data_IF_788330138609
#
_entry.id   IF_788330138609
#
_cell.length_a   1.000
_cell.length_b   1.000
_cell.length_c   1.000
_cell.angle_alpha   90.00
_cell.angle_beta   90.00
_cell.angle_gamma   90.00
#
_symmetry.space_group_name_H-M   'P 1'
#
loop_
_entity.id
_entity.type
_entity.pdbx_description
1 polymer ?
#
# COMPACT_ATOMS: atom_id res chain seq x y z
N UNK A 1 25.29 3.13 22.39
CA UNK A 1 25.11 2.63 23.93
C UNK A 1 25.01 1.06 24.20
N UNK A 2 26.47 0.77 24.95
CA UNK A 2 27.21 -0.41 25.32
C UNK A 2 26.85 -1.45 26.00
N UNK A 3 25.30 -1.66 25.67
CA UNK A 3 25.00 -2.66 27.00
C UNK A 3 26.12 -3.98 26.74
N UNK A 4 26.17 -4.47 27.60
CA UNK A 4 27.35 -5.85 27.36
C UNK A 4 26.26 -6.98 26.87
N UNK A 5 26.63 -7.99 25.84
CA UNK A 5 25.38 -8.88 25.67
C UNK A 5 25.29 -9.64 26.58
N UNK A 6 23.68 -10.38 27.04
CA UNK A 6 23.78 -11.29 27.81
C UNK A 6 24.04 -12.89 27.63
N UNK A 7 24.86 -13.39 28.00
CA UNK A 7 25.20 -14.98 28.07
C UNK A 7 24.22 -15.83 28.29
N UNK A 8 23.45 -16.76 28.22
CA UNK A 8 22.35 -17.80 28.66
C UNK A 8 23.00 -19.34 28.13
N UNK A 9 23.38 -19.48 29.38
CA UNK A 9 23.92 -21.15 29.30
C UNK A 9 22.67 -22.10 29.42
N UNK A 10 22.57 -22.67 27.99
CA UNK A 10 21.60 -23.39 28.61
C UNK A 10 21.71 -25.15 28.15
N UNK A 11 21.34 -25.72 28.71
CA UNK A 11 21.24 -27.19 28.28
C UNK A 11 19.73 -28.05 27.76
N UNK A 12 20.65 -28.99 26.56
CA UNK A 12 19.72 -29.19 25.74
C UNK A 12 19.10 -31.07 26.00
N UNK A 13 17.92 -31.30 27.16
CA UNK A 13 17.54 -32.24 27.55
C UNK A 13 16.82 -33.38 26.95
N UNK A 14 16.51 -33.19 25.39
CA UNK A 14 15.88 -33.73 24.51
C UNK A 14 17.54 -35.23 24.26
N UNK A 15 17.12 -36.35 23.71
CA UNK A 15 18.15 -37.29 23.76
C UNK A 15 18.20 -36.71 21.99
N UNK A 16 19.47 -36.96 21.34
CA UNK A 16 19.97 -36.50 20.00
C UNK A 16 19.19 -37.73 18.57
N UNK A 17 19.15 -37.03 17.86
CA UNK A 17 18.83 -37.96 17.02
C UNK A 17 19.74 -37.86 15.84
N UNK A 18 19.42 -38.99 14.95
CA UNK A 18 20.42 -38.65 13.51
C UNK A 18 19.89 -37.36 12.28
N UNK A 19 20.50 -36.97 11.56
CA UNK A 19 20.28 -35.83 11.36
C UNK A 19 20.00 -36.17 9.70
N UNK A 20 20.20 -37.65 9.12
CA UNK A 20 19.68 -38.13 8.17
C UNK A 20 18.83 -39.12 8.33
N UNK A 21 18.39 -40.36 8.82
CA UNK A 21 17.55 -41.08 8.89
C UNK A 21 16.60 -41.30 10.13
N UNK A 22 16.57 -39.72 10.88
CA UNK A 22 15.82 -39.27 12.31
C UNK A 22 16.20 -40.61 13.91
N UNK A 23 17.07 -41.72 13.39
CA UNK A 23 16.98 -42.51 13.94
C UNK A 23 17.49 -42.24 16.04
N UNK A 24 17.13 -42.83 16.76
CA UNK A 24 17.51 -42.68 17.88
C UNK A 24 19.26 -43.20 18.27
N UNK A 25 18.97 -44.29 17.58
CA UNK A 25 20.02 -45.12 17.44
C UNK A 25 21.55 -44.59 17.55
N UNK A 26 21.99 -43.42 18.09
CA UNK A 26 23.01 -42.82 17.58
C UNK A 26 24.28 -42.61 18.89
N UNK A 27 25.66 -42.40 18.68
CA UNK A 27 26.66 -43.04 19.30
C UNK A 27 27.22 -41.15 19.22
N UNK A 28 27.48 -40.42 20.50
CA UNK A 28 28.04 -39.41 20.44
C UNK A 28 29.39 -39.68 20.38
N UNK A 29 30.21 -38.77 19.40
CA UNK A 29 31.78 -39.33 19.21
C UNK A 29 32.49 -38.23 19.84
N UNK A 30 31.99 -36.90 19.69
CA UNK A 30 33.04 -35.78 20.09
C UNK A 30 31.76 -34.62 20.71
N UNK A 31 31.98 -33.72 21.52
CA UNK A 31 31.61 -32.06 21.91
C UNK A 31 32.28 -31.28 21.57
N UNK A 32 31.34 -30.22 21.53
CA UNK A 32 31.59 -29.06 21.32
C UNK A 32 30.93 -27.99 21.65
N UNK A 33 31.38 -26.79 22.10
CA UNK A 33 30.82 -25.54 22.21
C UNK A 33 30.18 -24.65 21.56
N UNK A 34 28.92 -24.74 21.25
CA UNK A 34 28.16 -23.46 20.58
C UNK A 34 27.37 -22.65 20.73
N UNK A 35 27.79 -21.66 20.73
CA UNK A 35 27.49 -20.08 20.55
C UNK A 35 26.13 -19.16 19.36
N UNK A 36 25.29 -19.15 19.80
CA UNK A 36 23.95 -18.55 18.84
C UNK A 36 23.86 -17.53 19.21
N UNK A 37 23.56 -16.85 18.56
CA UNK A 37 22.85 -15.57 18.54
C UNK A 37 21.46 -15.17 18.43
N UNK A 38 20.86 -14.80 19.62
CA UNK A 38 19.50 -14.93 19.90
C UNK A 38 18.81 -13.47 19.83
N UNK A 39 17.51 -13.71 19.79
CA UNK A 39 16.85 -12.28 20.22
C UNK A 39 17.11 -11.25 21.24
N UNK A 40 16.79 -10.17 20.79
CA UNK A 40 16.97 -9.04 22.66
C UNK A 40 16.09 -9.40 23.39
N UNK A 41 17.02 -9.54 24.48
CA UNK A 41 16.02 -9.12 25.85
C UNK A 41 15.99 -7.85 26.57
N UNK A 42 15.03 -6.92 26.42
CA UNK A 42 15.00 -5.28 26.36
C UNK A 42 15.94 -5.07 25.32
N UNK A 43 17.01 -4.61 25.77
CA UNK A 43 18.16 -3.61 24.88
C UNK A 43 19.43 -4.50 24.52
N UNK A 44 19.26 -5.30 25.92
CA UNK A 44 20.21 -6.77 25.08
C UNK A 44 20.68 -7.39 24.27
N UNK A 45 21.53 -7.22 23.80
CA UNK A 45 22.31 -8.88 22.80
C UNK A 45 21.81 -9.87 23.18
N UNK A 46 21.22 -11.07 22.81
CA UNK A 46 21.57 -12.64 23.68
C UNK A 46 22.32 -13.09 22.74
N UNK A 47 22.85 -14.58 23.69
CA UNK A 47 24.00 -15.06 22.78
C UNK A 47 23.76 -16.63 23.82
N UNK A 48 23.32 -17.61 23.19
CA UNK A 48 22.86 -18.81 23.26
C UNK A 48 24.25 -19.40 23.48
N UNK A 49 24.55 -20.24 24.80
CA UNK A 49 25.90 -20.77 24.73
C UNK A 49 25.33 -22.23 25.26
N UNK A 50 25.60 -23.47 24.70
CA UNK A 50 25.39 -24.86 24.89
C UNK A 50 26.33 -26.00 24.30
N UNK A 51 26.26 -26.95 25.04
CA UNK A 51 27.19 -28.37 24.47
C UNK A 51 26.70 -28.58 23.49
N UNK A 52 27.09 -29.21 22.38
CA UNK A 52 26.68 -29.82 21.02
C UNK A 52 27.23 -31.14 20.33
N UNK A 53 27.46 -32.27 20.37
CA UNK A 53 27.69 -33.33 19.60
C UNK A 53 27.77 -33.61 18.30
N UNK A 54 28.47 -34.49 18.05
CA UNK A 54 29.13 -35.29 16.34
C UNK A 54 28.93 -36.37 16.86
N UNK A 55 27.66 -36.73 16.35
CA UNK A 55 26.84 -37.91 16.23
C UNK A 55 27.27 -39.21 15.36
N UNK A 56 27.25 -40.44 15.57
CA UNK A 56 27.46 -41.49 14.39
C UNK A 56 26.27 -42.49 14.38
N UNK A 57 25.62 -42.32 13.34
CA UNK A 57 24.57 -43.24 13.57
C UNK A 57 24.59 -44.82 12.86
N UNK A 58 24.43 -45.60 14.64
CA UNK A 58 24.28 -46.99 14.19
C UNK A 58 23.46 -47.58 13.01
N UNK A 59 22.20 -47.08 12.41
CA UNK A 59 21.53 -47.33 11.25
C UNK A 59 21.72 -47.00 9.99
N UNK A 60 22.02 -46.01 9.68
CA UNK A 60 22.33 -45.41 8.27
C UNK A 60 24.02 -44.94 8.22
N UNK A 61 24.61 -45.44 9.00
CA UNK A 61 26.29 -45.16 9.27
C UNK A 61 26.56 -44.22 8.80
N UNK A 62 26.33 -43.29 8.91
CA UNK A 62 26.71 -41.44 8.60
C UNK A 62 26.87 -40.72 9.64
N UNK A 63 27.59 -40.27 10.17
CA UNK A 63 28.25 -38.89 10.70
C UNK A 63 27.29 -37.88 10.49
N UNK A 64 26.96 -37.10 11.43
CA UNK A 64 26.32 -35.74 11.43
C UNK A 64 26.56 -35.01 12.46
N UNK A 65 26.41 -33.57 12.61
CA UNK A 65 26.12 -32.39 14.24
C UNK A 65 24.80 -33.23 14.56
N UNK A 66 24.58 -32.85 15.95
CA UNK A 66 23.11 -32.95 16.64
C UNK A 66 22.39 -31.69 15.84
N UNK A 67 21.28 -31.76 16.04
CA UNK A 67 20.45 -30.52 15.56
C UNK A 67 19.57 -29.99 16.48
N UNK A 68 19.17 -28.85 16.46
CA UNK A 68 18.28 -27.86 17.65
C UNK A 68 17.10 -27.22 16.98
N UNK A 69 15.75 -27.44 17.51
CA UNK A 69 14.83 -26.64 17.12
C UNK A 69 14.94 -25.34 17.16
N UNK A 70 14.51 -24.74 15.77
CA UNK A 70 14.69 -23.27 15.77
C UNK A 70 16.28 -22.71 15.37
N UNK A 71 17.27 -23.58 14.92
CA UNK A 71 18.72 -23.18 14.67
C UNK A 71 18.70 -24.05 13.65
N UNK A 72 18.52 -23.34 12.21
CA UNK A 72 19.26 -24.15 11.09
C UNK A 72 20.53 -24.82 10.83
N UNK A 73 20.58 -26.02 10.05
CA UNK A 73 21.62 -26.17 10.02
C UNK A 73 22.87 -24.82 9.50
N UNK A 74 24.09 -25.09 10.33
CA UNK A 74 25.08 -24.25 9.98
C UNK A 74 25.22 -22.60 10.36
N UNK A 75 23.64 -22.20 10.91
CA UNK A 75 23.50 -21.12 11.59
C UNK A 75 23.86 -20.47 12.99
N UNK A 76 24.48 -19.68 12.83
CA UNK A 76 24.59 -19.00 14.51
C UNK A 76 23.96 -17.94 14.49
N UNK A 77 22.88 -18.10 14.20
CA UNK A 77 21.35 -17.35 14.50
C UNK A 77 20.39 -18.27 14.50
N UNK A 78 19.36 -17.81 15.93
CA UNK A 78 18.14 -19.02 16.18
C UNK A 78 17.31 -18.01 15.03
N UNK A 79 15.84 -18.97 14.50
CA UNK A 79 15.06 -18.27 13.75
C UNK A 79 14.27 -17.37 14.45
N UNK A 80 14.02 -17.17 15.52
CA UNK A 80 13.72 -15.92 16.00
C UNK A 80 14.27 -15.15 15.98
N UNK A 81 15.68 -14.79 16.06
CA UNK A 81 16.17 -13.55 15.89
C UNK A 81 16.14 -13.28 14.57
N UNK A 82 15.86 -14.28 13.23
CA UNK A 82 15.58 -13.57 12.28
C UNK A 82 14.22 -13.00 11.89
N UNK A 83 13.58 -13.83 12.71
CA UNK A 83 11.47 -12.88 12.92
C UNK A 83 11.90 -11.54 13.33
N UNK A 84 12.98 -11.60 14.53
CA UNK A 84 12.90 -10.20 15.06
C UNK A 84 12.74 -9.30 14.18
N UNK A 85 14.45 -9.29 13.63
CA UNK A 85 14.91 -8.64 12.55
C UNK A 85 14.05 -8.17 11.65
N UNK A 86 13.37 -9.23 10.97
CA UNK A 86 12.27 -9.09 9.51
C UNK A 86 11.34 -8.15 10.41
N UNK A 87 10.64 -8.09 11.47
CA UNK A 87 9.68 -7.15 11.59
C UNK A 87 10.20 -5.83 12.20
N UNK A 88 11.48 -5.70 12.77
CA UNK A 88 12.01 -4.46 12.90
C UNK A 88 11.89 -3.51 11.52
N UNK A 89 13.02 -4.49 10.24
CA UNK A 89 12.82 -4.28 9.37
C UNK A 89 11.49 -3.37 8.64
N UNK A 90 10.54 -4.32 8.54
CA UNK A 90 8.76 -4.04 8.13
C UNK A 90 8.13 -2.93 8.87
N UNK A 91 8.76 -2.72 10.07
CA UNK A 91 8.22 -1.32 10.95
C UNK A 91 9.25 -0.14 10.53
N UNK A 92 10.07 -0.21 9.70
CA UNK A 92 10.59 0.98 9.13
C UNK A 92 11.87 1.18 9.42
N UNK A 93 12.63 0.09 10.81
CA UNK A 93 13.99 0.33 11.12
C UNK A 93 14.59 0.13 9.89
N UNK A 94 16.02 0.98 9.54
CA UNK A 94 16.77 0.86 8.65
C UNK A 94 17.55 -0.34 8.68
N UNK A 95 18.11 -0.93 7.41
CA UNK A 95 19.19 -2.61 7.99
C UNK A 95 20.68 -2.32 8.39
N UNK A 96 21.16 -0.59 8.25
CA UNK A 96 22.32 -0.05 8.90
C UNK A 96 21.56 -0.16 10.55
N UNK A 97 20.60 0.55 10.69
CA UNK A 97 20.43 0.55 12.17
C UNK A 97 20.70 -0.82 12.44
N UNK A 98 19.75 -1.65 12.02
CA UNK A 98 19.80 -3.18 12.32
C UNK A 98 20.83 -3.56 12.56
N UNK A 99 21.88 -3.54 11.33
CA UNK A 99 23.33 -3.95 11.60
C UNK A 99 23.83 -3.55 12.76
N UNK A 100 23.82 -2.13 13.56
CA UNK A 100 24.82 -1.78 14.66
C UNK A 100 23.85 -2.52 15.80
N UNK A 101 22.49 -2.28 16.05
CA UNK A 101 21.64 -2.98 16.84
C UNK A 101 21.92 -4.79 17.28
N UNK A 102 22.18 -5.31 16.11
CA UNK A 102 22.14 -6.80 16.39
C UNK A 102 23.59 -7.44 16.34
N UNK A 103 24.68 -6.37 15.90
CA UNK A 103 25.80 -6.63 15.27
C UNK A 103 26.16 -7.73 14.42
N UNK A 104 25.02 -7.64 13.13
CA UNK A 104 25.47 -8.68 12.26
C UNK A 104 25.54 -8.23 10.81
N UNK A 105 25.74 -8.72 10.11
CA UNK A 105 26.12 -7.84 8.82
C UNK A 105 25.25 -7.57 7.75
N UNK A 106 25.36 -6.49 7.16
CA UNK A 106 24.22 -5.69 6.53
C UNK A 106 23.89 -6.91 5.60
N UNK A 107 25.10 -7.83 4.65
CA UNK A 107 23.94 -8.59 3.75
C UNK A 107 23.80 -10.38 4.47
N UNK A 108 24.24 -10.11 5.70
CA UNK A 108 23.57 -11.09 7.03
C UNK A 108 21.37 -10.68 6.75
N UNK A 109 21.39 -9.42 7.19
CA UNK A 109 20.22 -9.01 7.53
C UNK A 109 19.48 -9.10 6.17
N UNK A 110 19.99 -8.66 4.89
CA UNK A 110 19.52 -8.27 3.88
C UNK A 110 19.02 -10.09 3.47
N UNK A 111 20.22 -11.05 3.66
CA UNK A 111 19.69 -12.24 3.04
C UNK A 111 18.67 -12.88 3.89
N UNK A 112 18.72 -12.72 5.43
CA UNK A 112 17.80 -12.76 6.35
C UNK A 112 16.05 -12.44 5.68
N UNK A 113 16.44 -10.91 6.05
CA UNK A 113 15.16 -10.24 5.04
C UNK A 113 14.44 -11.13 3.83
N UNK A 114 15.04 -11.44 3.20
CA UNK A 114 14.39 -11.57 1.63
C UNK A 114 14.43 -13.25 1.43
N UNK A 115 14.75 -13.42 2.42
CA UNK A 115 14.17 -14.97 2.77
C UNK A 115 12.77 -15.60 3.14
N UNK A 116 13.00 -14.78 4.74
CA UNK A 116 11.49 -14.69 5.51
C UNK A 116 10.53 -13.94 4.49
N UNK A 117 11.19 -12.53 3.73
CA UNK A 117 9.69 -12.22 2.64
C UNK A 117 9.39 -12.91 1.89
N UNK A 118 9.97 -14.16 1.10
CA UNK A 118 9.80 -15.05 -0.21
C UNK A 118 8.66 -15.86 1.06
N UNK A 119 8.98 -16.45 2.13
CA UNK A 119 8.49 -17.41 2.62
C UNK A 119 6.86 -16.83 3.16
N UNK A 120 6.81 -15.92 4.06
CA UNK A 120 5.35 -14.63 3.46
C UNK A 120 4.50 -14.11 2.88
N UNK A 121 5.53 -14.15 1.72
CA UNK A 121 5.01 -13.71 0.21
C UNK A 121 4.56 -14.94 -0.18
N UNK A 122 4.81 -16.32 -0.36
CA UNK A 122 4.23 -17.48 -0.27
C UNK A 122 3.23 -18.19 0.23
N UNK A 123 3.06 -17.10 1.37
CA UNK A 123 1.33 -17.68 2.22
C UNK A 123 0.79 -16.70 1.41
N UNK A 124 0.95 -15.38 1.02
CA UNK A 124 0.22 -14.37 0.78
C UNK A 124 -0.50 -14.76 -0.61
N UNK A 125 0.45 -15.24 -1.64
CA UNK A 125 -0.11 -16.19 -2.32
C UNK A 125 -1.32 -16.59 -2.91
N UNK A 126 -1.76 -17.43 -1.80
CA UNK A 126 -2.14 -18.42 -1.10
C UNK A 126 -3.80 -17.72 -0.92
N UNK A 127 -3.82 -16.30 0.34
CA UNK A 127 -4.55 -15.50 0.36
C UNK A 127 -5.74 -14.89 -0.59
N UNK A 128 -7.07 -15.32 -0.24
CA UNK A 128 -8.05 -15.00 -1.81
C UNK A 128 -8.29 -13.39 -1.41
N UNK A 129 -8.51 -12.93 -2.98
CA UNK A 129 -9.03 -11.62 -2.74
C UNK A 129 -10.14 -10.76 -2.14
N UNK A 130 -9.73 -9.71 -1.45
CA UNK A 130 -10.25 -9.30 -0.47
C UNK A 130 -11.82 -8.80 -1.18
N UNK A 131 -12.93 -8.48 -0.20
CA UNK A 131 -14.11 -8.30 -0.55
C UNK A 131 -14.12 -6.52 -1.38
N UNK A 132 -13.83 -5.83 -0.88
CA UNK A 132 -13.42 -4.73 -0.82
C UNK A 132 -11.95 -4.45 -1.44
N UNK A 133 -11.76 -4.40 -2.93
CA UNK A 133 -10.26 -3.91 -3.26
C UNK A 133 -10.33 -1.98 -3.51
N UNK A 134 -8.77 -2.22 -3.43
CA UNK A 134 -8.66 -0.87 -3.95
C UNK A 134 -6.86 -0.87 -4.77
N UNK A 135 -7.47 -0.43 -6.12
CA UNK A 135 -6.75 -0.01 -7.52
C UNK A 135 -5.71 1.25 -7.20
N UNK A 136 -4.67 0.90 -7.27
CA UNK A 136 -3.96 2.54 -7.83
C UNK A 136 -2.66 2.43 -8.29
N UNK A 137 -2.13 3.12 -8.79
CA UNK A 137 -0.68 3.17 -9.58
C UNK A 137 0.24 4.24 -9.05
N UNK A 138 1.85 3.84 -8.90
CA UNK A 138 2.64 4.31 -8.09
C UNK A 138 3.50 4.49 -8.65
N UNK A 139 4.60 5.25 -9.41
CA UNK A 139 5.42 5.76 -9.90
C UNK A 139 6.60 5.85 -8.77
N UNK A 140 7.52 4.84 -8.80
CA UNK A 140 8.94 4.45 -7.74
C UNK A 140 10.02 5.66 -8.23
N UNK A 141 10.55 5.57 -9.92
CA UNK A 141 11.31 6.44 -10.18
C UNK A 141 11.82 5.99 -11.52
N UNK A 142 12.32 6.76 -11.94
CA UNK A 142 12.73 6.33 -13.82
C UNK A 142 13.23 5.31 -13.65
N UNK A 143 13.91 4.80 -13.15
CA UNK A 143 14.62 3.18 -13.03
C UNK A 143 13.56 2.24 -13.19
N UNK A 144 12.81 2.27 -12.26
CA UNK A 144 11.87 1.45 -11.67
C UNK A 144 10.41 1.70 -11.97
N UNK A 145 10.01 2.51 -13.01
CA UNK A 145 8.60 2.94 -13.16
C UNK A 145 7.71 2.09 -12.52
N UNK A 146 6.66 2.49 -13.07
CA UNK A 146 5.38 2.29 -12.41
C UNK A 146 4.76 0.87 -11.82
N UNK A 147 4.02 0.42 -10.69
CA UNK A 147 3.44 -0.43 -10.03
C UNK A 147 2.42 0.30 -10.02
N UNK A 148 1.84 -1.12 -9.60
CA UNK A 148 0.33 -1.34 -9.08
C UNK A 148 -0.15 -1.42 -7.87
N UNK A 149 -0.80 -0.72 -6.67
CA UNK A 149 -1.11 -1.39 -5.27
C UNK A 149 -2.20 -1.40 -4.98
N UNK A 150 -2.57 -3.55 -5.01
CA UNK A 150 -3.58 -3.79 -4.58
C UNK A 150 -3.97 -3.97 -2.82
N UNK A 151 -5.03 -3.34 -2.49
CA UNK A 151 -4.83 -2.66 -1.44
C UNK A 151 -6.49 -3.68 -0.62
N UNK A 152 -6.60 -4.19 0.40
CA UNK A 152 -7.86 -4.29 1.57
C UNK A 152 -8.27 -3.29 2.29
N UNK A 153 -9.26 -2.12 1.21
CA UNK A 153 -9.91 -1.22 2.30
C UNK A 153 -10.73 -1.64 2.80
N UNK A 154 -11.13 -2.65 3.17
CA UNK A 154 -11.62 -2.65 4.54
C UNK A 154 -10.78 -3.31 6.18
N UNK A 155 -9.85 -3.85 5.56
CA UNK A 155 -8.75 -4.14 6.90
C UNK A 155 -7.81 -3.12 6.81
N UNK A 156 -7.78 -1.81 5.72
CA UNK A 156 -6.73 -1.08 5.72
C UNK A 156 -5.24 -1.83 5.61
N UNK A 157 -4.69 -2.46 4.68
CA UNK A 157 -3.55 -3.00 4.52
C UNK A 157 -3.59 -3.34 3.11
N UNK A 158 -2.34 -3.00 2.57
CA UNK A 158 -1.59 -3.59 0.90
C UNK A 158 -2.07 -5.01 0.95
N UNK A 159 -3.00 -5.45 0.19
CA UNK A 159 -3.05 -6.65 -0.22
C UNK A 159 -1.92 -7.14 -1.12
N UNK A 160 -1.51 -6.78 -1.88
CA UNK A 160 -0.07 -7.08 -2.95
C UNK A 160 0.15 -5.88 -3.85
N UNK A 161 1.18 -5.58 -4.15
CA UNK A 161 2.23 -4.50 -5.13
C UNK A 161 2.71 -5.70 -6.79
N UNK A 162 2.25 -5.35 -7.63
CA UNK A 162 2.73 -5.74 -8.89
C UNK A 162 3.13 -4.38 -9.82
N UNK A 163 4.64 -5.24 -10.08
CA UNK A 163 5.42 -4.58 -11.09
C UNK A 163 4.61 -3.68 -12.59
N UNK A 164 4.35 -3.06 -12.73
CA UNK A 164 3.89 -2.24 -14.30
C UNK A 164 2.13 -1.37 -14.21
N UNK A 165 1.46 -0.93 -14.86
CA UNK A 165 -0.06 -0.68 -15.07
C UNK A 165 -0.28 -0.62 -16.28
N UNK A 166 -0.38 -1.43 -17.39
CA UNK A 166 -0.52 -2.07 -18.48
C UNK A 166 -1.16 -3.20 -18.32
N UNK A 167 -2.65 -3.52 -19.27
CA UNK A 167 -3.12 -4.53 -19.47
C UNK A 167 -1.84 -5.54 -19.44
N UNK A 168 -1.09 -6.00 -20.14
CA UNK A 168 0.29 -6.85 -20.20
C UNK A 168 0.79 -7.39 -19.05
N UNK A 169 0.93 -5.97 -18.28
CA UNK A 169 1.95 -6.64 -17.33
C UNK A 169 1.23 -6.83 -15.94
N UNK A 170 -0.28 -6.87 -16.18
CA UNK A 170 -1.46 -7.27 -14.63
C UNK A 170 -1.97 -8.28 -15.55
N UNK A 171 -2.88 -9.04 -16.33
CA UNK A 171 -2.86 -9.82 -16.95
C UNK A 171 -2.42 -11.23 -16.45
N UNK A 172 -1.11 -11.72 -16.05
CA UNK A 172 -0.45 -12.80 -15.52
C UNK A 172 -0.98 -12.84 -13.75
N UNK A 173 -0.80 -12.02 -13.15
CA UNK A 173 -1.02 -11.93 -11.91
C UNK A 173 -2.56 -12.03 -12.01
N UNK A 174 -3.65 -10.50 -12.25
CA UNK A 174 -4.90 -11.34 -12.04
C UNK A 174 -5.46 -12.10 -12.04
N UNK A 175 -4.71 -13.42 -13.25
CA UNK A 175 -5.68 -14.94 -13.60
C UNK A 175 -4.89 -15.82 -12.55
N UNK A 176 -3.72 -15.08 -11.70
CA UNK A 176 -3.40 -16.67 -10.75
C UNK A 176 -4.40 -16.17 -9.75
N UNK A 177 -4.94 -14.76 -9.54
CA UNK A 177 -5.45 -14.45 -8.23
C UNK A 177 -6.64 -15.49 -7.85
N UNK A 178 -6.74 -16.25 -6.38
CA UNK A 178 -8.04 -17.03 -5.68
C UNK A 178 -8.93 -15.96 -5.41
N UNK A 179 -10.36 -16.06 -5.36
CA UNK A 179 -11.26 -15.64 -5.01
C UNK A 179 -11.53 -14.60 -5.68
N UNK A 180 -11.51 -14.24 -6.83
CA UNK A 180 -12.09 -13.00 -7.67
C UNK A 180 -13.20 -12.54 -7.44
N UNK A 181 -14.43 -14.04 -7.44
CA UNK A 181 -15.54 -14.33 -7.43
C UNK A 181 -15.83 -13.42 -5.99
N UNK A 182 -15.43 -13.68 -5.35
CA UNK A 182 -15.34 -12.60 -4.11
C UNK A 182 -15.83 -11.42 -3.84
N UNK A 183 -14.74 -10.64 -5.14
CA UNK A 183 -14.68 -9.27 -5.28
C UNK A 183 -16.05 -8.58 -5.07
N UNK A 184 -16.46 -8.07 -3.99
CA UNK A 184 -17.80 -6.99 -4.39
C UNK A 184 -17.73 -5.61 -4.56
N UNK A 185 -16.56 -5.26 -4.57
CA UNK A 185 -16.57 -3.88 -5.16
C UNK A 185 -14.93 -3.57 -4.89
N UNK A 186 -14.30 -2.62 -6.42
CA UNK A 186 -13.38 -2.34 -6.10
C UNK A 186 -13.16 -0.84 -6.54
N UNK A 187 -12.72 -0.03 -5.96
CA UNK A 187 -12.15 1.16 -5.80
C UNK A 187 -10.92 1.56 -6.58
N UNK A 188 -10.93 2.46 -7.53
CA UNK A 188 -10.33 2.77 -8.48
C UNK A 188 -9.74 4.12 -8.68
N UNK A 189 -8.83 4.47 -9.31
CA UNK A 189 -8.80 6.13 -10.03
C UNK A 189 -9.68 5.94 -11.58
N UNK A 190 -9.69 6.88 -11.97
CA UNK A 190 -10.39 7.12 -13.28
C UNK A 190 -9.43 6.82 -14.91
N UNK A 191 -9.03 5.55 -14.93
CA UNK A 191 -8.23 4.53 -15.62
C UNK A 191 -9.19 3.98 -16.58
N UNK A 192 -9.26 3.77 -17.87
CA UNK A 192 -10.15 3.20 -18.76
C UNK A 192 -8.94 1.52 -18.60
N UNK A 193 -8.10 1.69 -18.51
CA UNK A 193 -7.07 0.39 -18.40
C UNK A 193 -7.50 -0.59 -16.82
N UNK A 194 -8.02 0.31 -16.07
CA UNK A 194 -7.88 -0.50 -14.67
C UNK A 194 -9.62 -0.99 -14.89
N UNK A 195 -10.62 -0.07 -15.51
CA UNK A 195 -11.78 -0.47 -15.80
C UNK A 195 -11.83 -1.28 -16.58
N UNK A 196 -11.09 -2.00 -17.40
CA UNK A 196 -11.57 -3.12 -18.54
C UNK A 196 -10.75 -4.05 -18.02
N UNK A 197 -9.67 -4.40 -17.34
CA UNK A 197 -8.99 -5.11 -16.21
C UNK A 197 -10.25 -5.58 -14.81
N UNK A 198 -10.93 -4.52 -14.18
CA UNK A 198 -11.74 -4.88 -13.35
C UNK A 198 -12.92 -5.49 -13.85
N UNK A 199 -13.75 -5.55 -14.72
CA UNK A 199 -14.80 -5.33 -15.83
C UNK A 199 -14.17 -7.58 -15.87
N UNK A 200 -13.33 -7.51 -16.56
CA UNK A 200 -12.48 -9.06 -16.57
C UNK A 200 -12.32 -9.70 -16.14
N UNK A 201 -11.31 -9.60 -14.64
CA UNK A 201 -11.36 -10.27 -13.78
C UNK A 201 -12.34 -9.83 -12.54
N UNK A 202 -12.52 -9.28 -12.10
CA UNK A 202 -13.77 -9.40 -11.33
C UNK A 202 -14.97 -9.35 -11.48
N UNK A 203 -15.91 -10.09 -11.98
CA UNK A 203 -16.77 -9.77 -12.68
C UNK A 203 -18.45 -9.45 -11.71
N UNK A 204 -18.17 -10.32 -10.66
CA UNK A 204 -19.29 -9.38 -9.49
C UNK A 204 -19.03 -8.29 -9.05
N UNK A 205 -18.09 -7.56 -8.96
CA UNK A 205 -17.44 -5.98 -8.72
C UNK A 205 -18.14 -5.07 -8.91
N UNK A 206 -18.41 -4.31 -8.49
CA UNK A 206 -19.02 -2.68 -8.55
C UNK A 206 -18.20 -1.96 -8.49
N UNK A 207 -17.31 -1.35 -9.72
CA UNK A 207 -16.80 -0.31 -9.70
C UNK A 207 -16.96 1.12 -9.03
N UNK A 208 -15.97 1.30 -8.11
CA UNK A 208 -16.41 2.42 -7.21
C UNK A 208 -15.54 3.48 -7.69
N UNK A 209 -15.57 4.95 -8.28
CA UNK A 209 -14.11 6.05 -8.73
C UNK A 209 -13.68 6.67 -7.12
N UNK A 210 -12.73 6.63 -7.29
CA UNK A 210 -11.60 7.09 -6.22
C UNK A 210 -12.25 8.50 -5.87
N UNK A 211 -12.56 9.27 -4.91
CA UNK A 211 -13.18 10.27 -4.69
C UNK A 211 -11.82 11.26 -5.03
N UNK A 212 -11.08 11.13 -4.25
CA UNK A 212 -9.76 11.99 -4.49
C UNK A 212 -9.75 12.49 -5.77
N UNK A 213 -9.32 11.36 -6.44
CA UNK A 213 -9.00 11.97 -8.01
C UNK A 213 -10.28 12.41 -9.12
N UNK A 214 -11.79 12.07 -9.04
CA UNK A 214 -12.24 12.93 -9.21
C UNK A 214 -12.28 13.86 -8.69
N UNK A 215 -12.39 14.40 -7.32
CA UNK A 215 -12.19 16.14 -7.19
C UNK A 215 -11.06 16.78 -7.52
N UNK A 216 -9.65 15.84 -7.71
CA UNK A 216 -8.42 16.59 -8.34
C UNK A 216 -8.79 16.75 -9.74
N UNK A 217 -9.86 16.42 -9.86
CA UNK A 217 -9.92 16.41 -12.18
C UNK A 217 -10.26 17.40 -11.63
N UNK A 218 -11.55 17.80 -11.50
CA UNK A 218 -12.23 18.81 -11.25
C UNK A 218 -11.64 20.24 -11.08
N UNK A 219 -10.78 20.21 -9.87
CA UNK A 219 -9.87 21.35 -9.55
C UNK A 219 -8.99 21.53 -10.79
N UNK A 220 -8.21 20.55 -11.31
CA UNK A 220 -7.47 20.70 -12.10
C UNK A 220 -7.94 21.39 -13.54
N UNK A 221 -9.06 20.93 -14.04
CA UNK A 221 -10.14 21.58 -15.22
C UNK A 221 -10.27 23.05 -14.64
N UNK A 222 -10.93 23.08 -13.76
CA UNK A 222 -11.40 24.96 -13.68
C UNK A 222 -10.13 25.61 -13.26
N UNK A 223 -8.83 25.11 -12.45
CA UNK A 223 -7.86 25.87 -12.55
C UNK A 223 -7.14 25.87 -14.09
N UNK A 224 -7.16 24.95 -14.91
CA UNK A 224 -6.71 25.86 -16.45
C UNK A 224 -8.37 26.62 -17.05
N UNK A 225 -9.06 26.74 -16.79
CA UNK A 225 -10.17 27.63 -17.44
C UNK A 225 -9.45 28.85 -17.09
N UNK A 226 -9.40 28.89 -15.55
CA UNK A 226 -9.20 30.25 -14.50
C UNK A 226 -8.11 31.02 -15.71
N UNK A 227 -6.89 30.08 -15.70
CA UNK A 227 -5.63 30.15 -16.45
C UNK A 227 -6.03 30.93 -17.71
N UNK A 228 -7.26 30.68 -18.87
CA UNK A 228 -7.39 31.15 -19.77
C UNK A 228 -8.24 32.32 -19.71
N UNK A 229 -9.00 32.30 -18.73
CA UNK A 229 -9.84 33.52 -18.72
C UNK A 229 -9.60 34.82 -18.60
N UNK A 230 -8.31 35.05 -17.18
CA UNK A 230 -7.45 35.98 -16.64
C UNK A 230 -5.58 35.66 -16.90
N UNK A 231 -5.44 36.53 -17.60
CA UNK A 231 -3.86 37.04 -17.56
C UNK A 231 -3.47 37.27 -15.79
N UNK A 232 -3.84 37.94 -15.40
CA UNK A 232 -3.45 38.10 -13.77
C UNK A 232 -3.36 36.98 -12.95
N UNK A 233 -4.04 35.79 -13.08
CA UNK A 233 -4.26 34.48 -12.57
C UNK A 233 -3.12 33.54 -13.00
N UNK A 234 -2.90 33.50 -14.47
CA UNK A 234 -1.44 32.93 -15.38
C UNK A 234 -0.62 32.38 -14.42
N UNK A 235 0.18 33.54 -13.90
CA UNK A 235 1.34 33.53 -13.31
C UNK A 235 1.27 34.20 -11.58
N UNK A 236 0.14 34.10 -11.21
CA UNK A 236 -0.31 34.58 -9.84
C UNK A 236 -0.76 32.97 -8.68
N UNK A 237 0.42 32.55 -8.38
CA UNK A 237 0.43 31.58 -7.72
C UNK A 237 -0.31 31.23 -6.40
N UNK A 238 -0.49 32.72 -5.56
CA UNK A 238 -1.41 33.15 -4.43
C UNK A 238 -2.86 33.43 -4.70
N UNK A 239 -3.65 33.80 -5.60
CA UNK A 239 -4.51 33.61 -6.24
C UNK A 239 -5.09 32.26 -6.59
N UNK A 240 -4.35 31.26 -7.31
CA UNK A 240 -4.67 30.45 -7.58
C UNK A 240 -4.82 29.46 -6.46
N UNK A 241 -3.96 29.66 -5.74
CA UNK A 241 -4.18 28.94 -3.77
C UNK A 241 -5.69 29.32 -3.35
N UNK A 242 -5.94 30.56 -3.26
CA UNK A 242 -6.82 31.19 -2.55
C UNK A 242 -8.33 30.43 -3.66
N UNK A 243 -8.35 30.06 -5.26
CA UNK A 243 -9.88 29.55 -5.96
C UNK A 243 -9.67 28.23 -5.41
N UNK A 244 -8.69 27.59 -4.80
CA UNK A 244 -8.27 25.95 -4.92
C UNK A 244 -8.57 25.55 -3.52
N UNK A 245 -8.56 26.44 -2.72
CA UNK A 245 -8.81 26.14 -0.86
C UNK A 245 -10.40 26.34 -0.63
N UNK A 246 -10.04 25.44 0.10
CA UNK A 246 -11.82 25.42 0.82
C UNK A 246 -12.36 26.71 1.39
N UNK A 247 -13.04 27.23 1.05
CA UNK A 247 -13.74 28.28 1.38
C UNK A 247 -13.62 28.72 3.34
N UNK A 248 -13.82 27.36 3.98
CA UNK A 248 -13.93 27.14 5.40
C UNK A 248 -12.75 27.27 6.18
N UNK A 249 -11.60 26.92 5.16
CA UNK A 249 -10.09 26.82 5.37
C UNK A 249 -9.13 28.45 5.08
N UNK A 250 -9.78 29.03 4.89
CA UNK A 250 -9.71 30.71 3.97
C UNK A 250 -9.96 31.57 5.55
N UNK A 251 -8.55 32.33 6.02
CA UNK A 251 -8.33 33.11 6.88
C UNK A 251 -9.26 34.51 6.86
N UNK A 252 -10.47 35.38 7.29
CA UNK A 252 -10.95 36.11 6.81
C UNK A 252 -10.31 37.21 5.82
N UNK A 253 -9.10 37.43 5.81
CA UNK A 253 -8.36 38.70 5.33
C UNK A 253 -8.21 37.79 3.54
N UNK A 254 -7.92 36.53 3.77
CA UNK A 254 -7.54 35.56 2.47
C UNK A 254 -9.50 35.38 1.79
N UNK A 255 -10.56 35.27 2.61
CA UNK A 255 -11.57 35.46 1.87
C UNK A 255 -12.15 36.73 1.27
N UNK A 256 -12.11 37.61 1.85
CA UNK A 256 -11.76 39.39 2.14
C UNK A 256 -11.89 39.22 0.41
N UNK A 257 -10.18 39.00 0.29
CA UNK A 257 -8.93 38.92 -1.01
C UNK A 257 -9.55 38.17 -2.07
N UNK A 258 -10.35 36.82 -1.74
CA UNK A 258 -10.89 36.07 -2.73
C UNK A 258 -12.09 36.81 -3.48
N UNK A 259 -12.79 37.37 -2.33
CA UNK A 259 -14.15 37.56 -3.06
C UNK A 259 -13.99 38.86 -3.53
N UNK A 260 -13.27 40.03 -3.28
CA UNK A 260 -13.00 41.02 -4.11
C UNK A 260 -12.49 40.95 -5.16
N UNK A 261 -11.57 39.64 -5.47
CA UNK A 261 -11.41 39.23 -7.13
C UNK A 261 -12.61 38.71 -7.80
N UNK A 262 -13.33 37.73 -7.20
CA UNK A 262 -14.43 36.99 -7.80
C UNK A 262 -15.64 38.47 -8.30
N UNK A 263 -15.53 39.47 -7.28
CA UNK A 263 -16.51 40.41 -7.64
C UNK A 263 -15.63 41.25 -9.51
N UNK A 264 -14.67 41.23 -8.80
CA UNK A 264 -13.84 42.19 -10.52
C UNK A 264 -14.25 40.95 -11.40
N UNK A 265 -14.47 39.74 -11.56
CA UNK A 265 -14.18 39.13 -12.39
C UNK A 265 -15.30 37.79 -12.85
N UNK A 266 -16.59 38.09 -12.93
CA UNK A 266 -17.90 37.71 -12.79
C UNK A 266 -17.95 36.18 -13.71
N UNK A 267 -17.42 36.63 -14.80
CA UNK A 267 -16.91 34.83 -15.20
C UNK A 267 -16.62 33.68 -14.24
N UNK A 268 -15.55 34.30 -13.94
CA UNK A 268 -14.72 33.39 -12.65
C UNK A 268 -15.34 33.04 -11.66
N UNK A 269 -15.71 34.00 -11.11
CA UNK A 269 -16.85 33.67 -10.03
C UNK A 269 -18.06 32.66 -10.56
N UNK A 270 -19.02 32.81 -11.44
CA UNK A 270 -19.76 31.76 -11.69
C UNK A 270 -19.34 30.26 -11.96
N UNK A 271 -17.91 30.33 -12.42
CA UNK A 271 -17.05 29.02 -12.77
C UNK A 271 -16.78 28.55 -11.02
N UNK A 272 -16.56 29.07 -10.28
CA UNK A 272 -15.48 29.19 -9.38
C UNK A 272 -17.34 28.64 -8.04
N UNK A 273 -18.25 28.91 -8.62
CA UNK A 273 -19.43 28.69 -7.44
C UNK A 273 -19.90 27.34 -7.82
N UNK A 274 -19.89 27.19 -9.24
CA UNK A 274 -20.32 26.10 -10.05
C UNK A 274 -19.63 24.54 -9.39
N UNK A 275 -17.90 25.26 -9.68
CA UNK A 275 -17.18 24.39 -8.54
C UNK A 275 -17.14 23.93 -7.28
N UNK A 276 -17.72 25.16 -6.85
CA UNK A 276 -18.23 24.54 -5.15
C UNK A 276 -19.38 23.73 -5.18
N UNK A 277 -20.28 23.54 -5.96
CA UNK A 277 -21.70 23.34 -5.77
C UNK A 277 -21.04 21.49 -6.25
N UNK A 278 -20.34 21.95 -7.33
CA UNK A 278 -19.99 20.30 -7.73
C UNK A 278 -19.19 19.70 -7.20
N UNK A 279 -18.24 20.12 -5.96
CA UNK A 279 -17.35 19.57 -4.82
C UNK A 279 -17.84 19.60 -3.56
N UNK A 280 -19.32 19.98 -3.70
CA UNK A 280 -20.00 19.70 -2.10
C UNK A 280 -21.00 18.23 -2.67
N UNK A 281 -21.83 18.09 -3.74
CA UNK A 281 -22.30 17.08 -4.65
C UNK A 281 -21.38 15.59 -4.62
N UNK A 282 -19.86 16.10 -5.13
CA UNK A 282 -19.18 14.74 -5.26
C UNK A 282 -18.53 14.46 -3.79
N UNK A 283 -18.69 15.23 -2.47
CA UNK A 283 -18.16 15.17 -1.22
C UNK A 283 -19.43 14.28 -0.34
N UNK A 284 -20.43 13.91 -0.90
CA UNK A 284 -21.53 13.18 -0.39
C UNK A 284 -20.81 11.54 0.17
N UNK A 285 -21.37 11.35 1.21
CA UNK A 285 -20.87 9.80 1.66
C UNK A 285 -21.75 9.08 2.10
N UNK A 286 -21.54 7.44 1.90
CA UNK A 286 -23.23 6.71 3.08
C UNK A 286 -24.18 7.12 2.42
N UNK A 287 -24.49 7.17 1.30
CA UNK A 287 -25.81 7.53 1.18
C UNK A 287 -26.81 6.63 0.88
N UNK A 288 -28.13 6.58 1.05
CA UNK A 288 -29.17 5.56 0.87
C UNK A 288 -29.34 5.23 -0.77
N UNK A 289 -29.81 4.39 -0.92
CA UNK A 289 -30.57 4.23 -2.70
C UNK A 289 -31.01 5.19 -2.89
N UNK A 290 -32.10 5.50 -2.28
CA UNK A 290 -33.00 6.98 -1.90
C UNK A 290 -32.57 7.86 -2.08
N UNK A 291 -31.49 8.98 -1.50
CA UNK A 291 -31.23 9.83 -1.35
C UNK A 291 -30.33 10.18 -2.51
N UNK A 292 -29.54 9.01 -2.76
CA UNK A 292 -28.76 9.01 -4.18
C UNK A 292 -29.31 9.05 -5.49
N UNK A 293 -30.46 8.33 -5.64
CA UNK A 293 -31.63 9.00 -6.56
C UNK A 293 -32.21 10.01 -6.73
N UNK A 294 -32.03 10.75 -5.56
CA UNK A 294 -32.22 12.46 -5.72
C UNK A 294 -31.50 13.49 -5.78
N UNK A 295 -29.89 12.65 -6.01
CA UNK A 295 -28.87 13.71 -6.24
C UNK A 295 -28.43 13.67 -7.77
N UNK A 296 -28.34 12.63 -8.00
CA UNK A 296 -28.22 12.01 -9.70
C UNK A 296 -28.36 13.14 -10.65
N UNK A 297 -30.27 12.66 -10.99
CA UNK A 297 -30.40 14.05 -11.91
C UNK A 297 -30.15 15.87 -12.03
N UNK A 298 -29.22 16.31 -10.74
CA UNK A 298 -28.44 17.47 -10.36
C UNK A 298 -26.78 16.76 -11.06
N UNK A 299 -26.85 16.27 -10.51
CA UNK A 299 -25.62 16.16 -11.25
C UNK A 299 -24.94 15.57 -12.65
N UNK A 300 -26.07 15.29 -13.35
CA UNK A 300 -26.61 14.59 -15.21
C UNK A 300 -26.85 16.72 -15.44
N UNK A 301 -27.44 17.39 -14.72
CA UNK A 301 -27.51 18.37 -15.16
C UNK A 301 -26.47 19.14 -15.45
N UNK A 302 -25.39 18.75 -14.33
CA UNK A 302 -24.01 19.58 -13.94
C UNK A 302 -23.12 19.22 -15.05
N UNK A 303 -23.10 17.73 -15.55
CA UNK A 303 -22.41 17.23 -16.68
C UNK A 303 -22.51 17.52 -17.49
N UNK A 304 -24.13 18.00 -18.00
CA UNK A 304 -24.91 18.43 -19.79
C UNK A 304 -23.98 20.22 -19.51
N UNK A 305 -24.30 20.91 -18.52
CA UNK A 305 -23.96 22.81 -18.49
C UNK A 305 -22.43 22.59 -18.96
N UNK A 306 -21.33 21.90 -18.11
CA UNK A 306 -19.84 21.36 -18.63
C UNK A 306 -19.47 21.15 -20.32
N UNK A 307 -20.35 20.02 -20.84
CA UNK A 307 -20.22 19.88 -22.09
C UNK A 307 -20.76 20.87 -23.04
N UNK A 308 -21.71 22.04 -22.24
CA UNK A 308 -22.18 22.97 -23.30
C UNK A 308 -21.40 24.23 -23.06
N UNK A 309 -20.61 24.46 -22.40
CA UNK A 309 -19.37 24.76 -21.30
C UNK A 309 -18.46 25.85 -22.89
N UNK A 310 -18.20 26.59 -23.46
CA UNK A 310 -17.59 27.10 -24.27
C UNK A 310 -16.02 26.79 -23.76
N UNK A 311 -15.80 27.14 -22.72
CA UNK A 311 -13.92 26.55 -22.53
C UNK A 311 -13.63 24.73 -22.78
N UNK A 312 -12.46 24.68 -23.55
CA UNK A 312 -12.29 23.47 -23.71
C UNK A 312 -12.06 22.54 -22.68
N UNK A 313 -11.23 23.29 -21.83
CA UNK A 313 -11.27 22.23 -20.14
C UNK A 313 -12.85 22.02 -19.26
N UNK A 314 -13.65 22.76 -19.39
CA UNK A 314 -14.80 22.01 -18.64
C UNK A 314 -15.21 21.61 -20.06
N UNK A 315 -15.12 21.46 -21.27
CA UNK A 315 -16.24 20.30 -21.86
C UNK A 315 -15.22 19.12 -21.79
N UNK A 316 -13.91 18.89 -21.62
CA UNK A 316 -13.32 17.27 -21.56
C UNK A 316 -13.71 17.36 -19.98
N UNK A 317 -13.80 18.19 -19.10
CA UNK A 317 -14.41 17.63 -17.78
C UNK A 317 -15.68 16.99 -17.76
N UNK A 318 -16.93 17.84 -18.11
CA UNK A 318 -18.05 17.25 -18.64
C UNK A 318 -17.76 15.83 -19.33
N UNK A 319 -17.40 15.98 -20.46
CA UNK A 319 -16.94 14.67 -21.42
C UNK A 319 -16.76 13.06 -20.52
N UNK A 320 -15.41 13.67 -19.18
CA UNK A 320 -15.04 12.57 -18.47
C UNK A 320 -15.69 12.09 -17.31
N UNK A 321 -16.50 13.06 -16.66
CA UNK A 321 -17.46 12.85 -15.76
C UNK A 321 -19.02 12.22 -16.18
N UNK A 322 -18.95 11.91 -17.68
CA UNK A 322 -20.02 11.51 -18.08
C UNK A 322 -20.38 9.95 -18.44
N UNK A 323 -18.38 10.09 -18.91
CA UNK A 323 -17.91 8.86 -18.73
C UNK A 323 -18.51 7.68 -17.95
N UNK A 324 -17.75 8.34 -16.65
CA UNK A 324 -17.95 7.76 -15.63
C UNK A 324 -18.68 8.16 -14.03
N UNK A 325 -19.68 7.88 -14.98
CA UNK A 325 -21.29 8.68 -14.31
C UNK A 325 -21.39 7.84 -13.00
N UNK A 326 -21.79 6.56 -13.81
CA UNK A 326 -21.72 5.28 -12.73
C UNK A 326 -21.08 4.44 -11.56
N UNK A 327 -19.68 5.01 -11.75
CA UNK A 327 -19.02 4.77 -10.88
C UNK A 327 -18.67 5.34 -9.92
N UNK A 328 -19.02 6.59 -10.44
CA UNK A 328 -19.22 8.07 -9.50
C UNK A 328 -20.35 7.92 -8.33
N UNK A 329 -21.43 7.72 -9.15
CA UNK A 329 -22.87 7.43 -7.99
C UNK A 329 -22.26 6.93 -7.34
N UNK A 330 -21.98 5.48 -7.46
CA UNK A 330 -21.74 4.32 -6.48
C UNK A 330 -20.62 4.93 -5.70
N UNK A 331 -19.85 5.67 -5.63
CA UNK A 331 -18.99 6.77 -4.71
C UNK A 331 -20.46 7.11 -4.03
N UNK A 332 -20.95 7.43 -4.17
CA UNK A 332 -22.08 8.33 -2.40
C UNK A 332 -22.72 7.32 -2.11
N UNK A 333 -22.86 6.05 -2.32
CA UNK A 333 -22.80 4.99 -1.66
C UNK A 333 -21.72 4.14 -0.77
N UNK A 334 -20.80 4.15 -1.29
CA UNK A 334 -19.35 3.87 -0.75
C UNK A 334 -18.56 4.84 0.17
N UNK A 335 -17.97 4.66 1.20
CA UNK A 335 -17.89 5.11 1.97
C UNK A 335 -16.01 5.18 2.25
N UNK A 336 -15.36 4.08 1.53
CA UNK A 336 -14.13 3.86 1.15
C UNK A 336 -13.29 4.26 0.08
N UNK A 337 -12.45 4.71 0.45
CA UNK A 337 -11.32 5.69 -1.10
C UNK A 337 -9.89 5.14 -0.70
N UNK A 338 -9.19 5.33 -1.98
CA UNK A 338 -7.56 5.10 -1.93
C UNK A 338 -6.76 6.09 -1.15
N UNK A 339 -7.49 6.63 -0.11
CA UNK A 339 -6.21 7.45 0.77
C UNK A 339 -5.59 6.90 1.31
N UNK A 340 -5.49 5.35 1.56
CA UNK A 340 -4.80 4.52 2.39
C UNK A 340 -3.46 4.09 1.43
N UNK A 341 -3.66 3.87 0.50
CA UNK A 341 -2.98 3.58 -0.85
C UNK A 341 -1.92 5.42 -0.91
N UNK A 342 -2.45 6.26 -0.51
CA UNK A 342 -1.21 7.32 -0.82
C UNK A 342 -0.53 7.10 0.64
N UNK A 343 -0.96 7.08 1.47
CA UNK A 343 -0.35 6.66 2.82
C UNK A 343 0.77 5.32 3.15
N UNK A 344 0.79 4.79 2.21
CA UNK A 344 1.55 3.51 1.66
C UNK A 344 2.16 4.16 0.51
N UNK A 345 1.94 4.17 0.00
CA UNK A 345 3.05 5.01 -1.46
C UNK A 345 3.98 6.37 -1.01
N UNK A 346 3.64 7.00 0.29
CA UNK A 346 4.67 7.96 1.15
C UNK A 346 5.69 7.29 1.74
N UNK A 347 5.14 5.90 2.48
CA UNK A 347 6.35 5.25 3.34
C UNK A 347 7.02 4.03 2.03
N UNK A 348 7.00 3.88 0.91
CA UNK A 348 7.33 3.38 -0.01
C UNK A 348 8.79 4.46 -0.63
N UNK A 349 8.86 5.83 -0.37
CA UNK A 349 9.45 6.56 -1.00
C UNK A 349 10.72 6.74 0.20
#
# INVERSE_FOLDING_TARGET
SGYQPLLLDLTYNRLPRCSHCSSKKVRKKSSYERKVHHELIGHRRTILRFKAYKLFCNECGRYGNQQFPGIAKYQRSTERLQVQIFHHHTSGISQKELSLQFKQGKATIERWYHRRYQIEGNELLNTPCPKVLGLDEHFFSRKHGFATTLCDLKKHKVFDIVKGRREVDLNHYLNSLKGKDRVQVVCMDLSNTYRSLVKKHFPNAKIVADRFHVIRLVQHQCMMTYRELSSSIKNNRGLLALLRTKPDKLTSHKKIKRDTFLAENPAIEAIYHFQQQLHELLMNKTLTKVRCRKIIPLFLKMIQNLKQSPFKSLVALGKTLDSWKEEIACMWRFSKSNGITEGFHRKMK
#
